data_IF_971699417174
#
_entry.id   IF_971699417174
#
_cell.length_a   1.000
_cell.length_b   1.000
_cell.length_c   1.000
_cell.angle_alpha   90.00
_cell.angle_beta   90.00
_cell.angle_gamma   90.00
#
_symmetry.space_group_name_H-M   'P 1'
#
loop_
_entity.id
_entity.type
_entity.pdbx_description
1 polymer ?
#
# COMPACT_ATOMS: atom_id res chain seq x y z
N UNK A 1 -22.48 47.02 -26.46
CA UNK A 1 -21.69 45.27 -26.49
C UNK A 1 -20.51 45.72 -25.59
N UNK A 2 -19.79 46.60 -25.14
CA UNK A 2 -18.32 46.03 -24.46
C UNK A 2 -18.38 46.09 -22.85
N UNK A 3 -20.04 46.70 -22.44
CA UNK A 3 -19.78 46.16 -20.62
C UNK A 3 -20.16 44.87 -20.46
N UNK A 4 -21.09 44.00 -21.12
CA UNK A 4 -21.45 42.74 -21.27
C UNK A 4 -20.18 41.96 -21.16
N UNK A 5 -19.53 41.66 -22.73
CA UNK A 5 -18.58 41.35 -22.72
C UNK A 5 -17.26 40.86 -21.60
N UNK A 6 -16.59 42.19 -20.65
CA UNK A 6 -15.92 42.24 -19.91
C UNK A 6 -16.31 41.55 -18.68
N UNK A 7 -17.83 41.64 -18.06
CA UNK A 7 -18.26 41.03 -17.30
C UNK A 7 -18.68 39.80 -17.30
N UNK A 8 -18.82 38.86 -18.48
CA UNK A 8 -18.31 37.10 -18.66
C UNK A 8 -17.34 37.18 -18.54
N UNK A 9 -16.25 37.77 -19.20
CA UNK A 9 -14.67 37.62 -18.98
C UNK A 9 -14.49 37.21 -17.69
N UNK A 10 -14.60 38.31 -16.97
CA UNK A 10 -14.49 38.40 -15.21
C UNK A 10 -15.12 37.13 -14.64
N UNK A 11 -16.12 36.65 -15.11
CA UNK A 11 -17.35 35.28 -14.29
C UNK A 11 -16.18 34.15 -14.60
N UNK A 12 -15.95 34.31 -15.88
CA UNK A 12 -14.91 32.84 -16.38
C UNK A 12 -13.80 32.90 -15.37
N UNK A 13 -12.87 33.98 -15.40
CA UNK A 13 -11.33 34.39 -14.93
C UNK A 13 -11.69 33.85 -13.15
N UNK A 14 -12.89 34.33 -12.49
CA UNK A 14 -13.34 33.86 -10.94
C UNK A 14 -13.70 32.11 -11.04
N UNK A 15 -14.28 31.91 -12.19
CA UNK A 15 -14.99 30.37 -11.96
C UNK A 15 -13.65 29.44 -12.29
N UNK A 16 -12.79 30.16 -13.22
CA UNK A 16 -10.83 28.72 -13.20
C UNK A 16 -10.28 29.21 -11.77
N UNK A 17 -10.31 30.59 -11.37
CA UNK A 17 -9.46 30.90 -9.99
C UNK A 17 -10.07 29.96 -8.90
N UNK A 18 -11.40 29.99 -8.75
CA UNK A 18 -12.29 29.28 -7.82
C UNK A 18 -11.83 27.90 -7.92
N UNK A 19 -11.67 27.17 -8.98
CA UNK A 19 -11.95 25.86 -9.55
C UNK A 19 -10.54 25.29 -9.02
N UNK A 20 -9.28 26.16 -9.01
CA UNK A 20 -8.30 25.93 -8.11
C UNK A 20 -7.50 25.72 -6.88
N UNK A 21 -8.77 26.63 -5.79
CA UNK A 21 -8.19 26.62 -4.72
C UNK A 21 -9.46 25.93 -3.96
N UNK A 22 -10.35 25.42 -4.97
CA UNK A 22 -11.10 24.27 -3.96
C UNK A 22 -10.86 22.52 -3.86
N UNK A 23 -10.09 22.30 -4.76
CA UNK A 23 -9.66 20.96 -4.62
C UNK A 23 -8.70 20.57 -2.95
N UNK A 24 -9.32 20.41 -2.51
CA UNK A 24 -8.25 19.33 -0.67
C UNK A 24 -8.14 18.31 -1.46
N UNK A 25 -8.03 17.66 -2.45
CA UNK A 25 -7.45 16.22 -2.25
C UNK A 25 -6.38 16.25 -2.01
N UNK A 26 -5.94 15.25 -1.36
CA UNK A 26 -4.27 14.40 -1.48
C UNK A 26 -3.60 14.35 -2.82
N UNK A 27 -3.19 15.26 -3.22
CA UNK A 27 -2.05 15.19 -4.54
C UNK A 27 -1.44 14.42 -4.95
N UNK A 28 -1.86 13.61 -5.91
CA UNK A 28 -0.92 12.40 -5.95
C UNK A 28 -0.17 12.69 -7.06
N UNK A 29 1.18 12.17 -6.60
CA UNK A 29 2.71 12.39 -7.04
C UNK A 29 3.10 11.45 -8.13
N UNK A 30 2.38 10.47 -7.81
CA UNK A 30 2.36 8.80 -8.70
C UNK A 30 1.87 7.90 -8.03
N UNK A 31 1.56 6.69 -8.99
CA UNK A 31 1.04 5.79 -8.65
C UNK A 31 1.43 4.19 -9.30
N UNK A 32 1.05 2.94 -8.95
CA UNK A 32 0.68 2.01 -9.76
C UNK A 32 -0.42 1.09 -9.00
N UNK A 33 -1.49 0.75 -9.77
CA UNK A 33 -2.57 0.22 -9.28
C UNK A 33 -2.61 -1.50 -9.74
N UNK A 34 -1.20 -1.74 -9.97
CA UNK A 34 -1.26 -3.11 -10.22
C UNK A 34 -0.85 -4.08 -8.87
N UNK A 35 -1.46 -5.43 -8.89
CA UNK A 35 -1.31 -6.58 -7.75
C UNK A 35 -0.26 -6.03 -6.84
N UNK A 36 0.97 -5.69 -7.07
CA UNK A 36 1.87 -4.83 -6.13
C UNK A 36 1.94 -3.70 -7.02
N UNK A 37 1.36 -2.82 -5.84
CA UNK A 37 1.18 -1.66 -6.01
C UNK A 37 1.38 -0.37 -5.06
N UNK A 38 1.55 1.18 -5.34
CA UNK A 38 1.68 1.90 -4.73
C UNK A 38 0.63 3.06 -5.07
N UNK A 39 0.43 4.14 -3.72
CA UNK A 39 -0.25 5.20 -4.20
C UNK A 39 0.75 6.64 -3.24
N UNK A 40 1.64 7.61 -4.19
CA UNK A 40 2.73 8.40 -3.84
C UNK A 40 2.34 9.41 -3.69
N UNK A 41 1.92 9.80 -2.63
CA UNK A 41 1.53 11.75 -2.37
C UNK A 41 2.09 12.91 -2.36
N UNK A 42 2.34 13.95 -3.12
CA UNK A 42 3.27 14.83 -3.15
C UNK A 42 3.41 15.77 -1.20
N UNK A 43 2.46 15.01 -0.68
CA UNK A 43 2.61 15.75 0.96
C UNK A 43 4.02 14.71 1.60
N UNK A 44 4.45 13.88 0.99
CA UNK A 44 5.51 13.10 1.25
C UNK A 44 4.76 11.55 1.90
N UNK A 45 3.30 11.01 2.21
CA UNK A 45 2.87 9.82 2.31
C UNK A 45 2.93 9.14 1.22
N UNK A 46 3.33 7.49 1.88
CA UNK A 46 3.43 6.47 0.67
C UNK A 46 2.53 5.18 0.99
N UNK A 47 1.82 4.68 0.21
CA UNK A 47 1.15 3.58 0.71
C UNK A 47 1.24 2.51 -0.43
N UNK A 48 1.70 1.45 -0.08
CA UNK A 48 2.25 -0.09 -1.17
C UNK A 48 1.69 -0.43 -0.56
N UNK A 49 0.92 -1.46 -1.31
CA UNK A 49 0.47 -3.12 -1.42
C UNK A 49 0.85 -4.01 -2.36
N UNK A 50 0.62 -5.49 -1.80
CA UNK A 50 0.81 -6.60 -2.59
C UNK A 50 0.46 -8.08 -1.89
N UNK A 51 1.20 -8.87 -2.98
CA UNK A 51 0.94 -10.00 -2.04
C UNK A 51 2.48 -11.04 -2.38
N UNK A 52 2.97 -12.03 -1.94
CA UNK A 52 3.68 -12.80 -1.80
C UNK A 52 3.34 -14.01 -2.38
N UNK A 53 3.71 -14.64 -3.67
CA UNK A 53 3.28 -15.38 -4.41
C UNK A 53 4.82 -16.62 -4.58
N UNK A 54 5.08 -17.35 -3.67
CA UNK A 54 5.84 -18.05 -4.04
C UNK A 54 5.90 -19.58 -3.78
N UNK A 55 4.89 -20.14 -2.88
CA UNK A 55 4.71 -21.59 -2.78
C UNK A 55 6.06 -22.35 -1.73
N UNK A 56 7.10 -21.27 -1.22
CA UNK A 56 8.12 -21.20 -0.74
C UNK A 56 8.03 -21.29 1.08
N UNK A 57 8.54 -22.60 2.02
CA UNK A 57 8.80 -22.48 3.14
C UNK A 57 9.53 -21.68 3.78
N UNK A 58 9.25 -21.01 4.56
CA UNK A 58 10.29 -20.27 5.73
C UNK A 58 10.05 -18.60 5.29
N UNK A 59 11.60 -18.23 5.87
CA UNK A 59 11.23 -16.73 5.80
C UNK A 59 11.70 -15.83 4.42
N UNK A 60 10.55 -15.17 3.80
CA UNK A 60 10.72 -14.91 2.46
C UNK A 60 10.98 -12.79 2.16
N UNK A 61 11.92 -12.44 1.57
CA UNK A 61 12.32 -10.77 1.13
C UNK A 61 11.04 -10.61 0.64
N UNK A 62 10.18 -9.71 0.50
CA UNK A 62 9.31 -8.88 -0.38
C UNK A 62 9.78 -7.24 -0.88
N UNK A 63 10.35 -7.16 -1.80
CA UNK A 63 10.46 -5.94 -1.93
C UNK A 63 9.54 -5.17 -2.35
N UNK A 64 9.67 -3.43 -1.86
CA UNK A 64 8.61 -2.80 -2.01
C UNK A 64 9.03 -2.00 -3.66
N UNK A 65 8.16 -1.46 -4.63
CA UNK A 65 8.52 -0.77 -5.89
C UNK A 65 8.99 0.48 -5.32
N UNK A 66 8.94 0.97 -4.58
CA UNK A 66 9.29 2.31 -3.57
C UNK A 66 9.71 2.02 -2.48
N UNK A 67 11.10 2.52 -2.31
CA UNK A 67 11.77 2.85 -0.81
C UNK A 67 11.11 3.76 0.29
N UNK A 68 10.75 3.69 1.44
CA UNK A 68 10.61 4.33 2.10
C UNK A 68 11.83 5.41 2.35
N UNK A 69 11.43 6.56 3.46
CA UNK A 69 12.22 7.26 3.59
C UNK A 69 13.06 6.35 4.98
N UNK A 70 12.73 5.75 5.63
CA UNK A 70 12.98 5.02 6.94
C UNK A 70 12.61 3.66 7.10
N UNK A 71 12.52 3.41 8.22
CA UNK A 71 12.18 1.78 9.06
C UNK A 71 10.92 2.21 9.62
N UNK A 72 10.20 3.33 10.46
CA UNK A 72 9.23 3.89 10.69
C UNK A 72 7.92 3.82 10.41
N UNK A 73 7.80 3.42 8.75
CA UNK A 73 6.66 2.79 8.00
C UNK A 73 5.82 1.80 9.20
N UNK A 74 4.61 1.82 9.03
CA UNK A 74 3.15 0.76 9.67
C UNK A 74 3.34 -0.39 8.32
N UNK A 75 3.04 -1.99 8.54
CA UNK A 75 2.79 -2.75 7.60
C UNK A 75 2.08 -3.73 8.74
N UNK A 76 1.04 -4.16 7.86
CA UNK A 76 0.23 -5.31 8.27
C UNK A 76 0.12 -6.15 7.31
N UNK A 77 0.20 -7.41 7.67
CA UNK A 77 0.03 -8.89 7.25
C UNK A 77 -1.10 -9.45 7.55
N UNK A 78 -1.44 -10.51 6.19
CA UNK A 78 -2.66 -11.15 6.29
C UNK A 78 -2.19 -12.55 5.40
N UNK A 79 -2.15 -13.95 6.21
CA UNK A 79 -1.92 -15.24 5.24
C UNK A 79 -3.56 -15.47 4.15
N UNK A 80 -3.51 -16.10 3.28
CA UNK A 80 -4.15 -16.75 2.74
C UNK A 80 -4.05 -18.14 2.67
N UNK A 81 -4.61 -18.75 3.37
CA UNK A 81 -4.52 -20.40 3.68
C UNK A 81 -4.64 -21.33 2.19
N UNK A 82 -5.44 -20.61 1.61
CA UNK A 82 -5.90 -21.21 0.34
C UNK A 82 -6.94 -22.27 0.00
N UNK A 83 -7.69 -21.87 0.83
CA UNK A 83 -9.55 -22.65 1.07
C UNK A 83 -8.86 -24.00 1.84
N UNK A 84 -7.83 -24.19 2.71
CA UNK A 84 -7.48 -25.44 3.59
C UNK A 84 -8.47 -25.21 5.23
N UNK A 85 -9.55 -26.61 5.28
CA UNK A 85 -10.27 -25.82 6.97
C UNK A 85 -9.19 -25.78 7.56
N UNK A 86 -9.02 -24.45 8.42
CA UNK A 86 -8.52 -23.41 9.58
C UNK A 86 -9.44 -24.12 10.56
N UNK A 87 -10.04 -25.06 10.41
CA UNK A 87 -10.99 -25.46 11.29
C UNK A 87 -10.03 -25.76 12.85
N UNK A 88 -9.16 -26.34 12.61
CA UNK A 88 -8.02 -26.78 14.02
C UNK A 88 -7.10 -26.05 13.71
N UNK A 89 -6.57 -24.80 12.75
CA UNK A 89 -5.29 -24.56 12.60
C UNK A 89 -5.20 -23.07 12.50
N UNK A 90 -4.32 -22.74 13.22
CA UNK A 90 -3.68 -21.29 13.23
C UNK A 90 -3.03 -21.12 12.08
N UNK A 91 -3.33 -20.09 11.14
CA UNK A 91 -2.08 -19.28 10.55
C UNK A 91 -2.29 -18.17 10.79
N UNK A 92 -0.65 -17.86 10.46
CA UNK A 92 -0.78 -15.83 11.08
C UNK A 92 0.64 -15.72 10.03
N UNK A 93 1.10 -14.45 9.72
CA UNK A 93 2.21 -13.90 9.12
C UNK A 93 2.78 -13.33 10.07
N UNK A 94 4.25 -14.01 10.27
CA UNK A 94 5.19 -13.00 11.21
C UNK A 94 5.84 -12.60 10.33
N UNK A 95 6.10 -10.82 10.95
CA UNK A 95 7.06 -10.00 10.37
C UNK A 95 7.92 -10.08 11.02
N UNK A 96 9.41 -10.16 10.32
CA UNK A 96 10.57 -10.84 11.18
C UNK A 96 11.24 -9.35 10.92
N UNK A 97 11.62 -9.09 10.28
CA UNK A 97 12.75 -7.15 9.62
C UNK A 97 12.12 -6.90 8.71
N UNK A 98 12.56 -5.19 9.01
CA UNK A 98 12.20 -4.32 7.85
C UNK A 98 13.33 -3.55 7.33
N UNK A 99 13.42 -3.00 6.29
CA UNK A 99 14.43 -2.28 5.55
C UNK A 99 13.50 -1.12 5.08
N UNK A 100 14.27 -0.19 4.62
CA UNK A 100 13.66 0.85 4.05
C UNK A 100 13.09 0.47 2.52
N UNK A 101 13.94 -0.43 1.39
CA UNK A 101 13.49 -1.18 0.35
C UNK A 101 12.89 -2.34 0.67
N UNK A 102 12.55 -3.48 1.64
CA UNK A 102 12.54 -4.28 1.75
C UNK A 102 11.78 -4.75 3.03
N UNK A 103 10.88 -5.68 3.53
CA UNK A 103 10.58 -6.54 4.60
C UNK A 103 11.09 -7.83 4.67
N UNK A 104 10.95 -8.86 5.87
CA UNK A 104 11.21 -9.76 5.60
C UNK A 104 9.98 -10.33 6.09
N UNK A 105 9.21 -11.89 6.07
CA UNK A 105 7.87 -12.22 6.50
C UNK A 105 8.33 -13.64 6.17
N UNK A 106 7.39 -14.21 7.19
CA UNK A 106 6.90 -15.75 6.73
C UNK A 106 5.35 -16.10 7.33
N UNK A 107 4.57 -16.94 6.70
CA UNK A 107 3.66 -17.60 7.31
C UNK A 107 3.88 -18.93 8.33
N UNK A 108 3.02 -19.16 9.70
CA UNK A 108 3.25 -19.91 10.71
C UNK A 108 2.11 -20.21 10.29
N UNK A 109 1.82 -21.51 10.51
CA UNK A 109 0.79 -22.44 10.85
C UNK A 109 1.14 -23.22 12.34
N UNK A 110 0.36 -23.40 13.13
CA UNK A 110 0.07 -24.52 13.96
C UNK A 110 -1.15 -25.01 14.13
N UNK A 111 -1.31 -26.34 14.48
CA UNK A 111 -2.52 -27.66 14.35
C UNK A 111 -2.15 -28.48 15.57
N UNK A 112 -3.30 -29.44 15.43
CA UNK A 112 -3.19 -30.74 16.72
C UNK A 112 -1.97 -31.03 16.34
N UNK A 113 -0.82 -31.56 15.04
CA UNK A 113 -0.58 -32.41 14.78
C UNK A 113 1.10 -31.64 14.25
N UNK A 114 1.16 -30.92 13.99
CA UNK A 114 2.43 -29.90 13.20
C UNK A 114 2.17 -28.40 14.28
N UNK A 115 3.49 -27.83 13.73
CA UNK A 115 3.47 -26.50 13.87
C UNK A 115 4.71 -26.25 12.90
N UNK A 116 4.80 -24.89 12.15
CA UNK A 116 6.15 -24.86 10.82
C UNK A 116 5.70 -23.57 10.21
N UNK A 117 6.44 -23.73 9.21
CA UNK A 117 6.32 -22.54 8.10
C UNK A 117 5.69 -23.10 6.57
N UNK A 118 4.70 -21.84 7.05
CA UNK A 118 3.60 -22.08 5.56
C UNK A 118 4.24 -21.93 4.31
N UNK A 119 3.12 -22.68 3.39
CA UNK A 119 4.22 -22.56 1.93
C UNK A 119 2.84 -21.28 0.95
N UNK A 120 1.61 -21.16 1.95
CA UNK A 120 0.61 -20.17 1.42
C UNK A 120 1.59 -18.76 1.38
N UNK A 121 0.45 -17.73 0.46
CA UNK A 121 0.27 -16.53 0.19
C UNK A 121 0.43 -15.57 1.43
N UNK A 122 0.78 -14.64 1.16
CA UNK A 122 0.51 -13.79 2.22
C UNK A 122 0.16 -12.56 1.46
N UNK A 123 -0.95 -11.27 1.89
CA UNK A 123 -0.62 -10.31 1.52
C UNK A 123 -0.38 -8.88 2.96
N UNK A 124 0.16 -7.81 1.93
CA UNK A 124 0.19 -6.82 2.56
C UNK A 124 0.31 -5.46 1.97
N UNK A 125 0.10 -4.49 3.32
CA UNK A 125 -0.31 -3.20 3.58
C UNK A 125 0.79 -2.40 4.07
N UNK A 126 1.42 -1.58 3.72
CA UNK A 126 2.76 -0.56 4.16
C UNK A 126 2.46 0.45 4.17
N UNK A 127 2.46 1.36 4.82
CA UNK A 127 1.98 3.27 5.15
C UNK A 127 3.43 3.32 5.79
N UNK A 128 3.80 4.48 5.30
CA UNK A 128 4.91 5.44 5.28
C UNK A 128 5.33 6.82 4.61
N UNK A 129 6.83 7.14 4.87
CA UNK A 129 7.02 8.61 4.59
C UNK A 129 8.09 8.14 3.15
N UNK A 130 7.90 8.92 2.13
CA UNK A 130 9.14 8.57 0.82
C UNK A 130 9.92 10.15 1.35
N UNK A 131 9.74 10.90 1.89
CA UNK A 131 10.59 12.10 1.57
C UNK A 131 10.56 12.21 3.15
#
# INVERSE_FOLDING_TARGET
>A
MNSISRKLVLLFAIIFWQSSLGTKSAQINAQNLGQNGYRKYEDGLLIQWGVNVTGVQGERITYFLLSFSDTNYSIILSSDPGGKSIANSLVSPLLISKASSNFKACNRYYDSYSYGYGTWNFYWIAIGKWK
#
